data_IF_430294641691
#
_entry.id   IF_430294641691
#
_cell.length_a   1.000
_cell.length_b   1.000
_cell.length_c   1.000
_cell.angle_alpha   90.00
_cell.angle_beta   90.00
_cell.angle_gamma   90.00
#
_symmetry.space_group_name_H-M   'P 1'
#
loop_
_entity.id
_entity.type
_entity.pdbx_description
1 polymer ?
#
# COMPACT_ATOMS: atom_id res chain seq x y z
N UNK A 1 3.27 -7.72 6.78
CA UNK A 1 3.68 -8.92 5.73
C UNK A 1 4.16 -8.21 4.25
N UNK A 2 3.38 -7.14 3.72
CA UNK A 2 3.72 -6.48 2.41
C UNK A 2 5.10 -5.49 2.75
N UNK A 3 5.32 -4.95 3.61
CA UNK A 3 6.74 -4.12 4.09
C UNK A 3 8.07 -5.42 4.01
N UNK A 4 7.73 -6.13 4.56
CA UNK A 4 8.82 -6.96 4.52
C UNK A 4 9.34 -7.70 3.49
N UNK A 5 8.01 -7.89 2.02
CA UNK A 5 8.19 -7.98 1.03
C UNK A 5 8.98 -7.11 0.28
N UNK A 6 8.71 -6.13 0.32
CA UNK A 6 9.19 -4.88 -0.04
C UNK A 6 10.64 -4.75 0.12
N UNK A 7 10.99 -4.60 1.06
CA UNK A 7 12.14 -5.00 1.75
C UNK A 7 13.25 -6.08 1.16
N UNK A 8 12.22 -7.27 0.88
CA UNK A 8 13.39 -8.27 0.37
C UNK A 8 13.23 -8.19 -1.57
N UNK A 9 12.36 -7.29 -2.36
CA UNK A 9 12.05 -6.98 -3.43
C UNK A 9 13.50 -6.09 -3.82
N UNK A 10 13.22 -4.94 -2.65
CA UNK A 10 14.83 -4.09 -3.04
C UNK A 10 16.15 -4.60 -2.80
N UNK A 11 15.93 -5.39 -1.53
CA UNK A 11 17.25 -5.71 -1.38
C UNK A 11 18.20 -6.68 -2.62
N UNK A 12 17.17 -7.58 -3.31
CA UNK A 12 17.41 -8.08 -4.42
C UNK A 12 17.49 -7.21 -5.62
N UNK A 13 17.25 -5.91 -5.38
CA UNK A 13 17.38 -4.79 -7.02
C UNK A 13 18.50 -4.42 -6.58
N UNK A 14 18.78 -3.84 -5.09
CA UNK A 14 20.05 -3.24 -4.73
C UNK A 14 21.06 -4.20 -5.15
N UNK A 15 21.04 -5.50 -4.67
CA UNK A 15 22.73 -6.49 -5.22
C UNK A 15 22.68 -6.51 -6.99
N UNK A 16 21.47 -6.24 -7.22
CA UNK A 16 21.79 -6.32 -9.00
C UNK A 16 22.01 -4.75 -9.28
N UNK A 17 22.46 -4.37 -8.55
CA UNK A 17 23.24 -2.87 -9.09
C UNK A 17 22.09 -1.95 -9.68
N UNK A 18 21.18 -1.78 -8.75
CA UNK A 18 19.67 -0.87 -8.71
C UNK A 18 20.57 0.52 -7.38
N UNK A 19 20.54 1.65 -7.97
CA UNK A 19 21.21 1.93 -7.21
C UNK A 19 20.19 2.73 -5.87
N UNK A 20 19.99 2.73 -4.73
CA UNK A 20 18.99 3.14 -3.71
C UNK A 20 19.95 2.60 -2.10
N UNK A 21 19.61 3.08 -1.38
CA UNK A 21 20.25 3.27 0.06
C UNK A 21 18.95 2.85 0.99
N UNK A 22 19.16 1.82 1.88
CA UNK A 22 18.35 1.36 3.01
C UNK A 22 18.97 2.72 4.09
N UNK A 23 17.90 3.50 4.68
CA UNK A 23 18.35 4.08 6.19
C UNK A 23 18.07 2.68 6.90
N UNK A 24 19.52 3.08 7.89
CA UNK A 24 19.57 2.15 9.02
C UNK A 24 18.67 2.39 10.46
N UNK A 25 18.34 1.82 11.13
CA UNK A 25 17.52 2.52 12.70
C UNK A 25 18.96 2.88 13.81
N UNK A 26 18.79 4.01 14.10
CA UNK A 26 19.56 4.22 15.33
C UNK A 26 19.72 3.22 16.52
N UNK A 27 18.80 2.13 16.25
CA UNK A 27 19.28 1.51 17.37
C UNK A 27 20.49 0.57 17.34
N UNK A 28 20.65 -0.41 18.68
CA UNK A 28 21.46 -0.65 18.60
C UNK A 28 21.86 -1.88 17.95
N UNK A 29 20.72 -2.53 17.22
CA UNK A 29 20.45 -3.63 16.50
C UNK A 29 20.50 -3.43 14.98
N UNK A 30 20.52 -1.87 14.51
CA UNK A 30 20.18 -1.20 12.99
C UNK A 30 19.11 -2.27 12.50
N UNK A 31 19.69 -1.84 11.26
CA UNK A 31 18.65 -2.50 9.85
C UNK A 31 17.73 -1.25 9.29
N UNK A 32 17.07 -1.98 8.25
CA UNK A 32 16.27 -1.36 7.50
C UNK A 32 14.88 -1.15 8.16
N UNK A 33 14.50 -2.34 9.05
CA UNK A 33 13.33 -1.90 10.07
C UNK A 33 13.49 -1.24 11.12
N UNK A 34 12.40 0.36 10.99
CA UNK A 34 12.54 1.40 11.17
C UNK A 34 11.61 1.06 12.14
N UNK A 35 11.60 1.89 14.00
CA UNK A 35 11.28 2.09 15.15
C UNK A 35 10.75 3.00 15.29
N UNK A 36 9.55 3.51 16.06
CA UNK A 36 9.20 4.48 16.98
C UNK A 36 10.16 5.83 16.47
N UNK A 37 10.96 5.49 18.06
CA UNK A 37 11.94 6.54 17.88
C UNK A 37 12.66 7.28 16.39
N UNK A 38 13.04 5.87 15.38
CA UNK A 38 13.11 6.63 13.70
C UNK A 38 12.35 7.61 13.48
N UNK A 39 11.09 6.96 13.49
CA UNK A 39 10.27 7.94 12.97
C UNK A 39 10.00 9.25 13.72
N UNK A 40 10.25 9.72 14.92
CA UNK A 40 10.45 10.69 15.45
C UNK A 40 11.45 11.71 15.12
N UNK A 41 12.23 11.10 14.95
CA UNK A 41 13.79 11.62 14.34
C UNK A 41 13.92 12.40 13.15
N UNK A 42 12.70 11.34 12.40
CA UNK A 42 13.38 12.02 10.73
C UNK A 42 14.15 11.19 10.62
N UNK A 43 14.50 9.57 10.94
CA UNK A 43 15.59 9.25 10.19
C UNK A 43 15.81 8.60 8.72
N UNK A 44 14.50 8.30 8.25
CA UNK A 44 14.21 8.38 6.65
C UNK A 44 13.55 9.30 6.19
N UNK A 45 14.54 9.24 4.59
CA UNK A 45 13.24 9.98 4.07
C UNK A 45 12.17 9.30 3.35
N UNK A 46 12.11 8.07 3.05
CA UNK A 46 10.80 7.83 2.80
C UNK A 46 10.59 6.11 3.49
N UNK A 47 9.58 6.15 4.03
CA UNK A 47 9.01 4.99 5.31
C UNK A 47 8.06 4.20 4.39
N UNK A 48 8.15 3.21 4.17
CA UNK A 48 7.04 1.83 3.59
C UNK A 48 6.35 1.09 4.52
N UNK A 49 4.79 1.33 5.08
CA UNK A 49 4.44 0.56 5.88
C UNK A 49 3.16 -0.13 4.88
N UNK A 50 2.33 -0.40 5.27
CA UNK A 50 0.94 -1.19 5.10
C UNK A 50 0.12 -0.11 5.19
N UNK A 51 -0.94 -0.03 4.10
CA UNK A 51 -1.78 0.64 3.87
C UNK A 51 -2.95 0.82 5.19
N UNK A 52 -2.98 -0.04 5.86
CA UNK A 52 -3.68 0.12 6.87
C UNK A 52 -3.35 1.24 8.39
N UNK A 53 -1.71 0.04 8.31
CA UNK A 53 -1.09 1.46 9.06
C UNK A 53 -0.48 2.86 9.21
N UNK A 54 -0.68 3.23 7.86
CA UNK A 54 -0.43 4.43 7.28
C UNK A 54 -1.87 4.90 7.47
N UNK A 55 -3.06 4.76 6.96
CA UNK A 55 -4.44 5.24 7.17
C UNK A 55 -4.40 5.40 8.31
N UNK A 56 -4.06 4.88 9.06
CA UNK A 56 -4.26 4.89 11.12
C UNK A 56 -3.09 6.03 11.76
N UNK A 57 -1.88 6.05 11.16
CA UNK A 57 -1.36 7.05 11.84
C UNK A 57 -1.94 8.32 10.96
N UNK A 58 -2.36 8.62 9.62
CA UNK A 58 -2.86 9.77 9.32
C UNK A 58 -3.73 10.23 9.95
N UNK A 59 -4.56 9.03 10.58
CA UNK A 59 -6.39 9.48 11.38
C UNK A 59 -5.37 10.06 12.69
N UNK A 60 -4.53 9.42 13.32
CA UNK A 60 -4.09 9.52 14.75
C UNK A 60 -3.77 10.81 14.75
N UNK A 61 -2.85 11.27 14.05
CA UNK A 61 -1.95 12.56 14.03
C UNK A 61 -3.18 13.66 13.76
N UNK A 62 -4.00 13.47 12.59
CA UNK A 62 -5.18 14.43 12.27
C UNK A 62 -6.36 15.05 14.12
N UNK A 63 -6.25 13.56 14.68
CA UNK A 63 -7.10 13.57 15.16
C UNK A 63 -6.38 14.26 16.75
N UNK A 64 -5.24 14.11 17.30
CA UNK A 64 -4.26 14.64 17.97
C UNK A 64 -4.18 16.37 17.87
N UNK A 65 -4.08 16.76 16.14
CA UNK A 65 -4.02 18.22 16.21
C UNK A 65 -5.51 19.14 15.95
N UNK A 66 -6.77 18.27 15.36
CA UNK A 66 -7.83 18.88 15.20
C UNK A 66 -8.73 18.63 16.45
N UNK A 67 -8.87 17.53 17.34
CA UNK A 67 -9.84 16.95 18.63
C UNK A 67 -10.04 15.99 17.99
N UNK A 68 -10.31 15.72 16.83
CA UNK A 68 -11.11 14.24 15.74
C UNK A 68 -11.72 14.89 14.79
N UNK A 69 -12.29 15.58 14.80
CA UNK A 69 -13.50 16.39 13.86
C UNK A 69 -12.91 16.08 12.18
N UNK A 70 -11.42 16.12 11.80
CA UNK A 70 -10.88 16.23 10.30
C UNK A 70 -9.47 15.80 10.22
N UNK A 71 -9.02 15.24 8.72
CA UNK A 71 -8.06 15.22 8.26
C UNK A 71 -7.53 16.62 8.38
N UNK A 72 -5.98 16.84 8.80
CA UNK A 72 -5.22 17.97 9.10
C UNK A 72 -4.61 18.26 8.44
N UNK A 73 -3.35 16.84 8.66
CA UNK A 73 -2.32 16.56 8.45
C UNK A 73 -2.17 15.74 6.77
N UNK A 74 -1.07 15.62 6.30
CA UNK A 74 -0.87 15.29 5.05
C UNK A 74 -1.19 15.70 3.79
N UNK A 75 -0.72 15.59 3.11
CA UNK A 75 -1.07 15.98 1.21
C UNK A 75 -2.32 15.19 0.50
N UNK A 76 -3.20 14.43 1.16
CA UNK A 76 -3.85 13.41 0.19
C UNK A 76 -2.94 12.40 0.25
N UNK A 77 -3.76 11.80 -0.67
CA UNK A 77 -3.12 10.16 -1.08
C UNK A 77 -3.21 10.10 -2.25
N UNK A 78 -1.87 9.95 -2.83
CA UNK A 78 -1.02 9.55 -4.48
C UNK A 78 -0.13 10.86 -4.06
N UNK A 79 0.46 10.73 -5.61
CA UNK A 79 0.23 10.41 -6.85
C UNK A 79 0.19 9.14 -7.01
N UNK A 80 -0.08 7.86 -7.43
CA UNK A 80 -0.36 6.95 -7.99
C UNK A 80 0.99 7.24 -9.13
N UNK A 81 2.32 6.34 -9.24
CA UNK A 81 2.98 5.76 -10.36
C UNK A 81 2.70 4.54 -10.85
N UNK A 82 3.71 4.32 -12.14
CA UNK A 82 3.31 3.11 -12.35
C UNK A 82 4.18 3.13 -14.15
N UNK A 83 4.90 2.14 -14.53
CA UNK A 83 5.97 2.15 -15.62
C UNK A 83 5.05 3.04 -16.62
N UNK A 84 3.58 2.49 -17.15
CA UNK A 84 2.92 3.59 -18.02
C UNK A 84 1.62 4.14 -17.63
N UNK A 85 2.12 4.75 -16.28
CA UNK A 85 0.52 5.14 -16.27
C UNK A 85 1.29 6.98 -16.00
N UNK A 86 0.33 7.35 -17.34
CA UNK A 86 0.29 8.80 -17.58
C UNK A 86 -0.15 9.87 -16.81
N UNK A 87 -1.02 9.45 -15.31
CA UNK A 87 -2.19 10.56 -14.99
C UNK A 87 -1.30 10.71 -13.49
N UNK A 88 -1.59 11.91 -12.81
CA UNK A 88 -1.36 12.74 -11.62
C UNK A 88 -2.71 12.84 -11.27
N UNK A 89 -3.43 11.30 -10.68
CA UNK A 89 -4.68 11.54 -9.58
C UNK A 89 -3.87 11.61 -7.84
N UNK A 90 -4.51 12.85 -7.38
CA UNK A 90 -4.45 12.85 -5.84
C UNK A 90 -6.18 12.92 -5.43
N UNK A 91 -6.05 11.82 -4.09
CA UNK A 91 -7.29 11.27 -3.83
C UNK A 91 -7.05 12.39 -2.26
N UNK A 92 -8.69 12.83 -2.16
CA UNK A 92 -8.62 13.35 -1.03
C UNK A 92 -9.71 12.77 0.09
N UNK A 93 -9.61 12.18 1.31
CA UNK A 93 -10.78 11.08 2.08
C UNK A 93 -11.92 12.51 1.98
N UNK A 94 -13.02 11.83 2.34
CA UNK A 94 -14.13 12.68 2.75
C UNK A 94 -14.14 13.22 3.79
N UNK A 95 -13.35 13.10 5.04
CA UNK A 95 -12.66 13.47 6.17
C UNK A 95 -12.04 14.44 5.96
N UNK A 96 -10.61 15.25 4.85
CA UNK A 96 -10.01 15.81 4.50
C UNK A 96 -10.47 17.37 5.00
N UNK A 97 -10.15 17.73 5.52
CA UNK A 97 -10.50 19.84 5.91
C UNK A 97 -9.37 20.32 5.55
N UNK A 98 -9.84 21.45 4.78
CA UNK A 98 -8.95 22.81 4.33
C UNK A 98 -7.53 22.72 4.74
N UNK A 99 -6.72 22.33 5.75
CA UNK A 99 -5.54 22.32 5.22
C UNK A 99 -4.95 20.95 4.27
N UNK A 100 -5.73 20.14 4.46
CA UNK A 100 -4.90 19.23 3.64
C UNK A 100 -5.82 19.16 2.07
N UNK A 101 -6.83 19.72 2.18
CA UNK A 101 -6.81 20.30 0.40
C UNK A 101 -6.06 21.46 -0.04
N UNK A 102 -5.33 22.24 1.12
CA UNK A 102 -4.33 23.56 0.44
C UNK A 102 -2.94 22.57 0.01
N UNK A 103 -2.47 22.00 1.10
CA UNK A 103 -1.27 21.23 0.53
C UNK A 103 -1.44 20.28 -0.59
N UNK A 104 -2.30 19.71 -0.61
CA UNK A 104 -2.94 18.75 -1.64
C UNK A 104 -2.62 19.25 -3.23
N UNK A 105 -3.17 20.67 -3.34
CA UNK A 105 -2.92 21.27 -4.67
C UNK A 105 -1.95 21.59 -4.78
N UNK A 106 -1.11 22.49 -3.84
CA UNK A 106 -0.20 22.81 -3.31
C UNK A 106 0.84 21.71 -4.20
N UNK A 107 0.75 20.53 -3.81
CA UNK A 107 1.57 19.10 -3.67
C UNK A 107 1.73 18.41 -5.03
N UNK A 108 -0.01 19.17 -5.70
CA UNK A 108 -0.43 18.72 -7.20
C UNK A 108 0.66 19.14 -8.20
N UNK A 109 1.03 20.72 -7.61
CA UNK A 109 1.28 21.34 -8.69
C UNK A 109 2.92 20.92 -9.09
N UNK A 110 3.18 21.06 -7.96
CA UNK A 110 4.79 20.38 -7.43
C UNK A 110 5.26 19.14 -8.41
N UNK A 111 4.08 18.19 -8.11
CA UNK A 111 3.93 16.75 -9.17
C UNK A 111 4.40 17.05 -10.75
N UNK A 112 3.41 17.95 -10.85
CA UNK A 112 2.94 18.36 -12.36
C UNK A 112 4.42 18.85 -12.96
N UNK A 113 4.83 20.26 -12.35
CA UNK A 113 6.45 20.84 -12.77
C UNK A 113 7.27 19.80 -12.75
N UNK A 114 7.84 19.03 -11.54
CA UNK A 114 8.71 18.29 -10.99
C UNK A 114 8.45 16.97 -12.24
N UNK A 115 8.01 16.80 -13.37
CA UNK A 115 7.24 16.00 -14.10
C UNK A 115 7.49 14.21 -14.00
N UNK A 116 7.10 13.89 -12.82
CA UNK A 116 6.96 12.77 -12.03
C UNK A 116 6.49 11.70 -12.52
N UNK A 117 5.82 11.42 -13.58
CA UNK A 117 6.02 10.61 -14.62
C UNK A 117 7.10 10.16 -15.53
N UNK A 118 7.77 10.99 -15.82
CA UNK A 118 9.12 11.33 -16.61
C UNK A 118 9.79 10.24 -15.42
N UNK A 119 10.40 11.15 -14.60
CA UNK A 119 11.26 10.08 -13.65
C UNK A 119 10.73 8.95 -12.94
N UNK A 120 9.49 8.48 -12.57
CA UNK A 120 9.13 7.34 -12.44
C UNK A 120 9.19 6.17 -13.87
N UNK A 121 8.99 6.78 -14.96
CA UNK A 121 9.26 5.76 -16.10
C UNK A 121 10.73 5.43 -16.25
N UNK A 122 11.86 6.48 -15.88
CA UNK A 122 13.13 5.91 -15.85
C UNK A 122 13.49 5.58 -14.67
N UNK A 123 12.87 5.35 -13.63
CA UNK A 123 13.21 4.93 -12.59
C UNK A 123 12.56 3.22 -12.79
N UNK A 124 11.36 2.94 -13.23
CA UNK A 124 11.26 1.42 -13.52
C UNK A 124 12.11 0.97 -15.22
N UNK A 125 11.98 1.59 -15.59
CA UNK A 125 13.53 1.00 -16.74
C UNK A 125 14.49 0.67 -15.95
N UNK A 126 15.57 1.40 -14.83
CA UNK A 126 16.06 0.91 -14.38
C UNK A 126 16.34 0.00 -13.46
N UNK A 127 14.94 -0.12 -12.66
CA UNK A 127 15.28 -1.19 -11.52
C UNK A 127 14.30 -2.52 -13.10
N UNK A 128 13.38 -2.80 -14.18
CA UNK A 128 13.84 -3.56 -14.97
C UNK A 128 14.92 -3.97 -14.92
N UNK A 129 16.00 -3.36 -16.08
CA UNK A 129 17.42 -3.53 -15.89
C UNK A 129 18.07 -4.17 -15.26
N UNK A 130 17.95 -4.12 -13.64
CA UNK A 130 18.12 -4.76 -12.05
C UNK A 130 17.19 -6.39 -12.07
N UNK A 131 16.55 -6.46 -12.73
CA UNK A 131 15.50 -7.74 -12.63
C UNK A 131 14.28 -7.26 -12.14
N UNK A 132 14.27 -6.55 -11.92
CA UNK A 132 12.48 -5.94 -10.98
C UNK A 132 11.30 -7.32 -11.41
N UNK A 133 11.29 -7.73 -13.14
CA UNK A 133 10.10 -8.64 -13.47
C UNK A 133 10.55 -9.54 -12.92
N UNK A 134 11.59 -10.35 -13.19
CA UNK A 134 11.91 -11.59 -12.96
C UNK A 134 11.86 -11.62 -11.20
N UNK A 135 12.06 -11.00 -10.53
CA UNK A 135 11.81 -11.08 -8.93
C UNK A 135 10.53 -10.77 -8.56
N UNK A 136 9.60 -10.43 -8.93
CA UNK A 136 8.24 -10.73 -9.52
C UNK A 136 7.85 -11.39 -9.71
N UNK A 137 8.23 -12.13 -10.59
CA UNK A 137 7.15 -13.49 -11.24
C UNK A 137 7.95 -14.94 -10.53
N UNK A 138 9.15 -14.82 -9.61
CA UNK A 138 9.40 -15.54 -8.29
C UNK A 138 8.77 -15.41 -7.20
N UNK A 139 8.12 -14.16 -7.02
CA UNK A 139 7.47 -13.86 -5.84
C UNK A 139 6.05 -14.37 -6.04
N UNK A 140 5.57 -14.56 -7.32
CA UNK A 140 4.15 -14.85 -7.81
C UNK A 140 4.27 -16.51 -7.82
N UNK A 141 5.44 -17.02 -8.51
CA UNK A 141 5.12 -18.40 -8.11
C UNK A 141 5.26 -18.88 -6.82
N UNK A 142 6.34 -18.63 -6.01
CA UNK A 142 6.41 -19.13 -4.45
C UNK A 142 4.76 -19.10 -3.80
N UNK A 143 4.05 -18.11 -4.11
CA UNK A 143 2.65 -17.62 -3.56
C UNK A 143 1.70 -18.71 -3.90
N UNK A 144 1.98 -19.30 -5.52
CA UNK A 144 0.67 -20.61 -5.91
C UNK A 144 1.57 -21.59 -5.20
N UNK A 145 2.89 -21.74 -5.24
CA UNK A 145 3.16 -23.40 -4.26
C UNK A 145 2.79 -23.31 -3.39
N UNK A 146 2.37 -22.34 -1.93
CA UNK A 146 2.32 -22.01 -1.19
C UNK A 146 0.87 -22.49 -0.62
N UNK A 147 -0.21 -22.50 -1.52
CA UNK A 147 -1.61 -22.38 -1.93
C UNK A 147 -1.94 -24.36 -1.82
N UNK A 148 -1.75 -24.70 -1.07
CA UNK A 148 -2.77 -26.40 -1.86
C UNK A 148 -4.15 -25.74 -2.34
N UNK A 149 -4.23 -26.04 -3.91
CA UNK A 149 -5.47 -25.71 -4.67
C UNK A 149 -6.63 -26.90 -4.06
N UNK A 150 -7.17 -26.61 -2.92
CA UNK A 150 -8.32 -27.81 -2.67
C UNK A 150 -9.06 -26.68 -3.81
N UNK A 151 -9.74 -27.19 -4.65
CA UNK A 151 -10.97 -26.49 -5.02
C UNK A 151 -12.35 -26.67 -4.12
N UNK A 152 -12.39 -25.68 -3.70
CA UNK A 152 -13.25 -25.36 -2.42
C UNK A 152 -14.83 -24.77 -3.46
N UNK A 153 -15.69 -25.70 -3.36
CA UNK A 153 -16.85 -25.25 -4.39
C UNK A 153 -17.52 -24.67 -3.42
N UNK A 154 -18.62 -23.72 -4.17
CA UNK A 154 -19.27 -22.74 -3.49
C UNK A 154 -20.19 -23.84 -3.08
N UNK A 155 -20.90 -23.22 -1.63
CA UNK A 155 -22.36 -23.92 -1.14
C UNK A 155 -23.99 -23.57 -2.13
N UNK A 156 -24.38 -24.03 -1.49
CA UNK A 156 -25.92 -23.63 -2.77
C UNK A 156 -26.55 -22.30 -2.87
N UNK A 157 -26.50 -21.69 -3.23
CA UNK A 157 -26.89 -20.44 -3.71
C UNK A 157 -27.83 -19.63 -2.88
N UNK A 158 -27.87 -19.01 -1.59
CA UNK A 158 -28.70 -18.54 -0.54
C UNK A 158 -28.57 -17.53 -0.45
N UNK A 159 -29.83 -16.37 -0.28
CA UNK A 159 -30.27 -15.43 0.29
C UNK A 159 -29.05 -14.45 0.87
N UNK A 160 -28.33 -13.58 0.88
CA UNK A 160 -27.52 -13.17 1.62
C UNK A 160 -28.01 -11.96 2.48
N UNK A 161 -27.99 -12.35 4.06
CA UNK A 161 -28.64 -11.46 4.71
C UNK A 161 -27.63 -10.40 5.77
N UNK A 162 -26.46 -10.93 6.21
CA UNK A 162 -25.22 -9.98 6.49
C UNK A 162 -24.50 -9.62 5.61
N UNK A 163 -23.23 -8.92 6.13
CA UNK A 163 -22.46 -8.26 5.20
C UNK A 163 -21.58 -8.73 6.19
N UNK A 164 -20.37 -9.00 5.92
CA UNK A 164 -18.58 -8.53 6.64
C UNK A 164 -17.96 -7.06 5.89
N UNK A 165 -17.59 -6.28 6.68
CA UNK A 165 -17.31 -4.84 6.16
C UNK A 165 -15.61 -4.91 6.29
N UNK A 166 -15.05 -4.23 6.20
CA UNK A 166 -13.20 -4.55 6.06
C UNK A 166 -12.37 -5.33 6.09
N UNK A 167 -13.24 -5.86 4.86
CA UNK A 167 -12.19 -7.09 4.13
C UNK A 167 -11.31 -6.37 3.22
N UNK A 168 -9.65 -6.21 3.41
CA UNK A 168 -9.08 -6.25 2.17
C UNK A 168 -9.47 -6.47 0.60
N UNK A 169 -9.57 -5.90 -0.27
CA UNK A 169 -9.67 -6.21 -1.47
C UNK A 169 -9.32 -7.43 -2.40
N UNK A 170 -7.73 -7.65 -2.03
CA UNK A 170 -6.55 -8.49 -2.02
C UNK A 170 -7.05 -9.71 -1.31
N UNK A 171 -7.82 -9.75 -0.57
CA UNK A 171 -8.20 -10.60 0.44
C UNK A 171 -9.54 -11.40 0.17
N UNK A 172 -10.77 -10.97 -0.31
CA UNK A 172 -12.06 -11.09 -0.50
C UNK A 172 -12.49 -12.47 -1.06
N UNK A 173 -11.57 -13.20 -2.16
CA UNK A 173 -11.39 -13.99 -2.30
C UNK A 173 -10.79 -15.27 -1.52
N UNK A 174 -9.55 -15.29 -0.42
CA UNK A 174 -9.59 -16.10 0.39
C UNK A 174 -10.43 -15.75 1.54
N UNK A 175 -11.34 -14.77 1.76
CA UNK A 175 -12.29 -15.00 3.06
C UNK A 175 -13.34 -15.63 2.47
N UNK A 176 -13.87 -15.45 1.09
CA UNK A 176 -14.87 -15.84 0.30
C UNK A 176 -14.71 -17.38 0.91
N UNK A 177 -13.83 -18.51 0.09
CA UNK A 177 -13.27 -19.58 0.48
C UNK A 177 -13.17 -20.20 1.53
N UNK A 178 -13.00 -19.03 2.88
CA UNK A 178 -13.22 -19.60 4.36
C UNK A 178 -14.26 -19.86 4.47
N UNK A 179 -15.11 -18.95 4.14
CA UNK A 179 -16.62 -19.24 4.43
C UNK A 179 -17.54 -20.06 3.56
N UNK A 180 -17.07 -20.72 2.48
CA UNK A 180 -17.54 -21.77 1.95
C UNK A 180 -16.89 -23.43 2.57
N UNK A 181 -16.06 -23.55 3.33
CA UNK A 181 -15.09 -24.27 3.31
C UNK A 181 -16.26 -24.64 5.18
N UNK A 182 -17.03 -23.22 5.38
CA UNK A 182 -17.70 -23.80 6.61
C UNK A 182 -18.95 -24.18 6.21
N UNK A 183 -19.38 -24.22 4.47
CA UNK A 183 -20.88 -24.43 4.34
C UNK A 183 -21.61 -23.04 4.24
N UNK A 184 -21.21 -22.10 4.76
CA UNK A 184 -21.91 -20.64 4.58
C UNK A 184 -21.17 -20.06 3.35
N UNK A 185 -22.84 -19.95 2.41
CA UNK A 185 -22.60 -19.26 0.97
C UNK A 185 -22.58 -17.98 1.46
N UNK A 186 -21.44 -16.95 0.72
CA UNK A 186 -20.67 -15.69 0.42
C UNK A 186 -20.76 -15.49 -1.01
N UNK A 187 -21.05 -14.07 -1.65
CA UNK A 187 -20.55 -13.49 -2.60
C UNK A 187 -20.10 -12.30 -2.42
N UNK A 188 -18.96 -11.80 -3.36
CA UNK A 188 -18.46 -10.30 -3.22
C UNK A 188 -19.01 -9.28 -3.51
N UNK A 189 -19.67 -8.70 -2.68
CA UNK A 189 -20.58 -7.49 -3.07
C UNK A 189 -19.66 -6.20 -3.62
N UNK A 190 -19.90 -5.82 -4.49
CA UNK A 190 -19.45 -4.67 -4.59
C UNK A 190 -20.32 -3.25 -3.98
N UNK A 191 -19.73 -3.47 -2.48
CA UNK A 191 -20.23 -2.29 -1.74
C UNK A 191 -19.98 -0.60 -2.16
N UNK A 192 -20.83 -0.42 -3.13
CA UNK A 192 -21.00 0.95 -2.94
C UNK A 192 -21.76 1.42 -1.35
N UNK A 193 -21.32 1.42 -0.10
CA UNK A 193 -21.54 2.00 0.74
C UNK A 193 -21.57 3.06 0.40
N UNK A 194 -22.69 4.24 0.54
CA UNK A 194 -22.58 5.60 0.66
C UNK A 194 -21.92 6.27 2.12
#
# INVERSE_FOLDING_TARGET
EGARQTEKILSELQKNGYDFEFTESQRADGGAVMKGNDLLMGTPDVMVTDSLTGNLFMKIFSSYTTGGDYEAEGYGYGPGVGENYDRRILILSRASGSPVVAKALKYAYEVATGEVNVLARDEYKKAQAAGLDKIFAELKNKKQDSKPSEEIKAPEKEVVTSQIAGVDIMDLEDATKVLWKHGIYAENGMGCTG
#
